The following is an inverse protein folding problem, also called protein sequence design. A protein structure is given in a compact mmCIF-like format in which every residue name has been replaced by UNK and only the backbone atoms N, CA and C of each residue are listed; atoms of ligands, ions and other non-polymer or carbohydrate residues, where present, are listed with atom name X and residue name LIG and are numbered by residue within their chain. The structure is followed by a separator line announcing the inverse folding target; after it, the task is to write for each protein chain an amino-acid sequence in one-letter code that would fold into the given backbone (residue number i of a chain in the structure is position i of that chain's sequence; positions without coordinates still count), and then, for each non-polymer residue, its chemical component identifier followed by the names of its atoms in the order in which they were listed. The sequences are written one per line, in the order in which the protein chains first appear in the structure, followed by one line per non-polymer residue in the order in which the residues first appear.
data_IF_282921444156
#
_entry.id   IF_282921444156
#
_cell.length_a   1.000
_cell.length_b   1.000
_cell.length_c   1.000
_cell.angle_alpha   90.00
_cell.angle_beta   90.00
_cell.angle_gamma   90.00
#
_symmetry.space_group_name_H-M   'P 1'
#
loop_
_entity.id
_entity.type
_entity.pdbx_description
1 polymer ?
#
# COMPACT_ATOMS: atom_id res chain seq x y z
N UNK A 1 29.25 -3.08 4.41
CA UNK A 1 28.91 -1.59 4.37
C UNK A 1 28.14 -1.16 6.07
N UNK A 2 28.97 -0.26 7.10
CA UNK A 2 27.66 -0.14 8.29
C UNK A 2 27.59 1.40 7.64
N UNK A 3 26.37 1.45 7.79
CA UNK A 3 25.65 3.48 7.61
C UNK A 3 25.94 3.97 8.35
N UNK A 4 26.77 5.27 7.76
CA UNK A 4 26.98 6.40 9.05
C UNK A 4 25.71 7.44 9.36
N UNK A 5 25.79 7.98 10.18
CA UNK A 5 25.17 8.78 10.99
C UNK A 5 25.14 10.24 10.53
N UNK A 6 26.23 10.54 8.88
CA UNK A 6 26.36 11.66 8.39
C UNK A 6 25.20 11.51 7.29
N UNK A 7 24.12 12.44 7.50
CA UNK A 7 23.30 12.88 5.88
C UNK A 7 23.81 12.89 4.68
N UNK A 8 23.70 13.16 3.54
CA UNK A 8 23.57 13.80 2.35
C UNK A 8 22.87 13.86 1.65
N UNK A 9 22.49 15.49 0.66
CA UNK A 9 21.01 15.35 -0.47
C UNK A 9 21.85 14.87 -1.71
N UNK A 10 20.82 14.44 -2.67
CA UNK A 10 21.23 14.64 -3.83
C UNK A 10 20.08 14.64 -4.57
N UNK A 11 19.83 16.31 -5.45
CA UNK A 11 18.87 16.58 -6.40
C UNK A 11 18.89 15.99 -8.06
N UNK A 12 17.46 15.82 -8.14
CA UNK A 12 17.18 14.91 -9.34
C UNK A 12 16.31 16.19 -9.92
N UNK A 13 16.65 16.26 -11.28
CA UNK A 13 15.43 17.19 -12.10
C UNK A 13 14.75 16.23 -12.75
N UNK A 14 13.47 16.69 -12.93
CA UNK A 14 12.35 15.51 -13.63
C UNK A 14 11.63 16.91 -14.83
N UNK A 15 10.99 16.18 -15.49
CA UNK A 15 9.90 16.90 -16.58
C UNK A 15 8.83 16.29 -16.11
N UNK A 16 8.89 15.30 -15.90
CA UNK A 16 7.45 14.73 -15.11
C UNK A 16 7.66 13.40 -13.84
N UNK A 17 6.76 13.00 -13.77
CA UNK A 17 6.68 12.01 -12.57
C UNK A 17 5.65 11.48 -11.98
N UNK A 18 5.40 10.15 -11.96
CA UNK A 18 3.81 9.92 -12.00
C UNK A 18 4.14 8.44 -11.29
N UNK A 19 5.31 7.57 -11.15
CA UNK A 19 5.24 6.24 -10.22
C UNK A 19 6.62 6.15 -9.53
N UNK A 20 6.37 5.63 -8.71
CA UNK A 20 7.98 4.97 -7.75
C UNK A 20 7.77 3.30 -7.84
N UNK A 21 8.72 3.17 -7.81
CA UNK A 21 9.52 1.56 -8.03
C UNK A 21 11.25 1.63 -7.02
N UNK A 22 10.79 0.53 -5.89
CA UNK A 22 11.60 0.41 -5.75
C UNK A 22 11.90 -1.54 -5.17
N UNK A 23 13.14 -1.85 -5.93
CA UNK A 23 13.57 -2.99 -5.19
C UNK A 23 14.63 -2.87 -4.21
N UNK A 24 14.94 -1.87 -3.88
CA UNK A 24 15.82 -1.72 -2.53
C UNK A 24 15.67 -2.58 -0.80
N UNK A 25 16.66 -3.50 -0.64
CA UNK A 25 16.61 -3.40 0.66
C UNK A 25 16.43 -2.66 1.59
N UNK A 26 16.24 -1.58 1.56
CA UNK A 26 16.90 -0.56 2.93
C UNK A 26 15.34 0.10 2.77
N UNK A 27 14.59 0.50 3.97
CA UNK A 27 13.79 1.84 3.90
C UNK A 27 13.84 2.72 3.28
N UNK A 28 12.53 3.15 2.64
CA UNK A 28 11.98 4.40 1.65
C UNK A 28 10.83 5.35 2.09
N UNK A 29 11.79 6.20 2.67
CA UNK A 29 10.59 7.35 3.07
C UNK A 29 10.19 8.51 1.68
N UNK A 30 8.86 7.94 1.33
CA UNK A 30 8.19 9.18 0.27
C UNK A 30 7.34 10.39 0.83
N UNK A 31 8.39 11.26 1.15
CA UNK A 31 7.15 12.56 0.97
C UNK A 31 6.88 13.20 -0.05
N UNK A 32 5.40 13.03 -0.48
CA UNK A 32 5.18 14.40 -1.59
C UNK A 32 5.52 15.86 -1.24
N UNK A 33 5.74 16.61 -2.02
CA UNK A 33 5.74 17.97 -2.22
C UNK A 33 5.15 18.71 -3.46
N UNK A 34 3.98 18.98 -3.23
CA UNK A 34 3.70 19.92 -4.51
C UNK A 34 4.01 21.16 -4.48
N UNK A 35 4.08 21.37 -5.95
CA UNK A 35 5.02 22.47 -6.53
C UNK A 35 6.76 22.36 -6.67
N UNK A 36 6.95 21.70 -6.09
CA UNK A 36 7.77 20.88 -6.60
C UNK A 36 8.57 20.62 -7.59
N UNK A 37 9.58 20.44 -8.95
CA UNK A 37 10.07 19.76 -9.83
C UNK A 37 10.67 18.88 -9.57
N UNK A 38 11.53 18.96 -8.58
CA UNK A 38 12.63 18.08 -8.53
C UNK A 38 12.64 17.25 -7.55
N UNK A 39 13.35 15.84 -7.66
CA UNK A 39 13.27 14.90 -6.55
C UNK A 39 14.76 15.36 -5.66
N UNK A 40 14.16 15.31 -4.18
CA UNK A 40 15.32 15.25 -3.31
C UNK A 40 15.41 13.89 -2.48
N UNK A 41 16.64 13.28 -2.18
CA UNK A 41 17.10 12.04 -2.09
C UNK A 41 18.46 12.50 -1.00
N UNK A 42 17.91 12.19 0.16
CA UNK A 42 18.32 12.38 1.41
C UNK A 42 19.15 11.00 2.20
N UNK A 43 20.13 10.48 2.33
CA UNK A 43 20.60 9.30 3.31
C UNK A 43 22.05 9.35 3.25
N UNK A 44 22.61 8.22 4.54
CA UNK A 44 23.84 8.04 4.79
C UNK A 44 24.77 8.35 3.66
N UNK A 45 25.70 9.48 4.07
CA UNK A 45 26.96 9.75 2.94
C UNK A 45 27.10 8.77 2.14
N UNK A 46 27.83 7.93 3.38
CA UNK A 46 28.81 6.91 2.75
C UNK A 46 27.70 5.29 1.83
N UNK A 47 25.80 5.48 2.34
CA UNK A 47 24.89 4.64 1.21
C UNK A 47 25.04 5.03 0.01
N UNK A 48 24.62 6.39 -0.06
CA UNK A 48 24.60 7.39 -1.53
C UNK A 48 25.14 6.78 -2.72
N UNK A 49 26.73 5.79 -2.53
CA UNK A 49 27.18 5.78 -3.63
C UNK A 49 26.24 4.62 -4.29
N UNK A 50 25.88 3.92 -3.07
CA UNK A 50 25.16 2.46 -3.59
C UNK A 50 23.92 2.66 -3.64
N UNK A 51 23.15 3.79 -4.11
CA UNK A 51 21.63 3.78 -4.72
C UNK A 51 21.82 3.72 -5.91
N UNK A 52 21.40 3.15 -6.69
CA UNK A 52 20.84 3.56 -7.98
C UNK A 52 19.62 4.17 -8.31
N UNK A 53 19.76 5.57 -8.80
CA UNK A 53 18.73 6.28 -8.73
C UNK A 53 18.52 7.09 -9.97
N UNK A 54 17.08 6.64 -10.91
CA UNK A 54 16.87 7.16 -11.96
C UNK A 54 15.99 7.42 -12.51
N UNK A 55 15.10 8.42 -13.23
CA UNK A 55 13.85 8.32 -13.74
C UNK A 55 14.35 8.36 -15.08
N UNK A 56 12.93 7.26 -15.94
CA UNK A 56 12.76 7.03 -17.69
C UNK A 56 11.93 8.07 -18.21
N UNK A 57 11.66 7.94 -19.08
CA UNK A 57 10.75 8.46 -20.34
C UNK A 57 9.85 8.44 -20.37
N UNK A 58 9.44 7.77 -19.26
CA UNK A 58 7.61 7.54 -18.71
C UNK A 58 7.57 8.25 -17.37
N UNK A 59 8.18 8.96 -17.15
CA UNK A 59 7.95 9.32 -15.47
C UNK A 59 7.92 8.54 -14.68
N UNK A 60 8.70 7.28 -14.75
CA UNK A 60 8.84 6.20 -13.31
C UNK A 60 10.27 7.10 -12.96
N UNK A 61 10.43 6.87 -11.32
CA UNK A 61 11.40 6.64 -10.86
C UNK A 61 11.61 5.74 -9.94
N UNK A 62 12.98 5.04 -10.14
CA UNK A 62 13.80 3.76 -10.18
C UNK A 62 14.47 4.19 -8.97
N UNK A 63 14.42 3.88 -7.96
CA UNK A 63 15.23 3.73 -6.06
C UNK A 63 15.58 2.27 -5.80
N UNK A 64 16.56 2.03 -5.62
CA UNK A 64 17.19 0.36 -6.30
C UNK A 64 18.74 -0.01 -5.10
N UNK A 65 19.18 -0.69 -4.94
CA UNK A 65 20.36 -0.84 -4.46
C UNK A 65 21.36 -1.46 -5.98
N UNK A 66 22.74 -0.72 -5.98
CA UNK A 66 23.59 -1.76 -7.12
C UNK A 66 23.88 -2.80 -6.66
N UNK A 67 24.11 -3.85 -7.02
CA UNK A 67 24.16 -5.41 -7.33
C UNK A 67 25.69 -5.14 -5.87
N UNK A 68 25.66 -6.25 -5.32
CA UNK A 68 26.64 -6.62 -3.89
C UNK A 68 26.88 -5.58 -2.91
N UNK A 69 25.79 -4.59 -2.78
CA UNK A 69 26.25 -3.84 -1.79
C UNK A 69 25.22 -4.45 -0.41
N UNK A 70 25.89 -5.25 0.58
CA UNK A 70 25.06 -5.44 1.56
C UNK A 70 25.22 -3.94 3.08
N UNK A 71 24.07 -3.87 3.39
CA UNK A 71 24.28 -2.30 4.21
C UNK A 71 23.91 -2.86 5.18
N UNK A 72 24.76 -2.85 6.40
CA UNK A 72 23.95 -3.05 7.68
C UNK A 72 23.95 -1.90 8.49
N UNK A 73 23.22 -1.49 9.39
CA UNK A 73 23.67 -0.79 10.58
C UNK A 73 23.43 -0.85 12.10
N UNK A 74 23.84 -0.33 13.17
CA UNK A 74 24.20 -0.01 14.12
C UNK A 74 22.29 0.43 14.91
N UNK A 75 22.10 1.40 14.12
CA UNK A 75 21.02 1.70 14.40
C UNK A 75 19.95 1.90 12.93
N UNK A 76 18.67 1.87 13.27
CA UNK A 76 17.72 2.11 12.15
C UNK A 76 17.60 3.32 11.45
N UNK A 77 18.29 3.08 9.99
CA UNK A 77 18.32 4.31 9.10
C UNK A 77 17.35 4.19 7.91
N UNK A 78 16.95 5.19 7.72
CA UNK A 78 15.80 5.04 5.92
C UNK A 78 16.19 6.09 4.74
N UNK A 79 16.12 5.65 3.69
CA UNK A 79 16.23 6.69 2.42
C UNK A 79 15.19 7.40 2.53
N UNK A 80 15.33 9.03 2.55
CA UNK A 80 14.33 9.77 2.70
C UNK A 80 13.77 10.49 1.17
N UNK A 81 12.99 10.46 0.61
CA UNK A 81 12.57 10.70 -0.74
C UNK A 81 11.48 11.80 -0.84
N UNK A 82 11.80 13.44 -1.19
CA UNK A 82 11.07 14.14 -1.45
C UNK A 82 10.82 14.60 -2.88
N UNK A 83 9.74 14.26 -3.61
CA UNK A 83 9.57 14.68 -4.87
C UNK A 83 8.18 15.05 -5.08
N UNK A 84 7.96 15.47 -6.46
CA UNK A 84 6.55 15.92 -6.78
C UNK A 84 5.10 14.74 -6.80
N UNK A 85 4.47 15.19 -6.41
CA UNK A 85 3.01 13.96 -6.04
C UNK A 85 3.17 13.11 -7.05
N UNK A 86 2.90 11.85 -6.91
CA UNK A 86 2.48 10.41 -7.63
C UNK A 86 1.64 9.51 -7.28
N UNK A 87 1.44 9.07 -8.11
CA UNK A 87 -0.03 8.16 -8.06
C UNK A 87 0.00 6.66 -8.59
N UNK A 88 1.20 6.10 -8.93
CA UNK A 88 1.49 4.79 -8.33
C UNK A 88 2.66 4.61 -7.75
N UNK A 89 2.20 3.85 -6.80
CA UNK A 89 3.78 2.80 -6.29
C UNK A 89 3.95 1.77 -6.12
N UNK A 90 5.20 0.96 -6.39
CA UNK A 90 5.37 -0.32 -6.61
C UNK A 90 6.87 -1.14 -5.55
N UNK A 91 6.04 -1.44 -4.76
CA UNK A 91 7.54 -2.35 -3.58
C UNK A 91 7.41 -3.10 -4.06
N UNK A 92 8.92 -3.45 -4.72
CA UNK A 92 9.37 -4.85 -5.24
C UNK A 92 10.33 -5.41 -4.46
N UNK A 93 11.03 -4.76 -3.13
CA UNK A 93 12.19 -4.75 -2.45
C UNK A 93 11.55 -5.60 -0.77
N UNK A 94 12.67 -5.59 -0.10
CA UNK A 94 12.43 -6.69 1.21
C UNK A 94 12.76 -5.34 2.46
N UNK A 95 13.17 -4.26 1.93
CA UNK A 95 12.82 -2.95 2.95
C UNK A 95 10.86 -2.30 2.58
N UNK A 96 11.05 -1.67 3.64
CA UNK A 96 9.37 -1.04 3.56
C UNK A 96 9.78 0.91 2.91
N UNK A 97 8.69 0.52 2.31
CA UNK A 97 8.17 1.33 1.30
C UNK A 97 6.93 2.39 2.54
N UNK A 98 7.76 3.72 3.04
CA UNK A 98 6.53 4.42 3.74
C UNK A 98 6.11 5.62 3.00
N UNK A 99 5.00 5.19 2.74
CA UNK A 99 3.98 6.72 2.03
C UNK A 99 3.63 7.50 2.99
N UNK A 100 4.48 8.76 3.15
CA UNK A 100 3.91 10.03 4.04
C UNK A 100 2.69 10.89 4.18
N UNK A 101 1.51 11.23 4.46
CA UNK A 101 0.91 12.37 4.25
C UNK A 101 1.25 13.08 3.48
N UNK A 102 0.12 13.61 2.70
CA UNK A 102 0.12 14.57 1.48
C UNK A 102 -0.76 14.47 0.21
N UNK A 103 -1.10 15.12 -0.33
CA UNK A 103 -1.83 14.88 -1.27
C UNK A 103 -0.98 14.25 -2.37
N UNK A 104 -1.44 12.62 -3.27
CA UNK A 104 -0.85 12.17 -3.62
C UNK A 104 -1.29 12.37 -5.60
N UNK A 105 -2.73 12.26 -5.72
CA UNK A 105 -3.41 12.52 -6.59
C UNK A 105 -4.82 12.88 -6.51
N UNK A 106 -5.27 13.86 -7.87
CA UNK A 106 -6.85 13.99 -7.90
C UNK A 106 -7.09 13.11 -8.37
N UNK A 107 -6.74 12.12 -9.14
CA UNK A 107 -7.16 10.77 -9.85
C UNK A 107 -7.13 9.30 -9.25
N UNK A 108 -6.72 8.62 -9.62
CA UNK A 108 -6.91 7.13 -9.08
C UNK A 108 -5.50 6.99 -8.39
N UNK A 109 -5.11 6.54 -7.10
CA UNK A 109 -3.98 6.17 -6.55
C UNK A 109 -3.91 4.55 -6.88
N UNK A 110 -3.07 3.91 -7.36
CA UNK A 110 -2.23 2.73 -7.73
C UNK A 110 -0.85 2.02 -6.40
N UNK A 111 -1.16 1.15 -5.53
CA UNK A 111 -0.24 1.04 -4.59
C UNK A 111 0.08 -0.55 -4.94
N UNK A 112 0.97 -1.08 -5.31
CA UNK A 112 1.11 -2.59 -5.39
C UNK A 112 2.30 -3.31 -4.49
N UNK A 113 2.27 -4.02 -3.52
CA UNK A 113 3.00 -4.00 -2.41
C UNK A 113 3.37 -5.66 -2.69
N UNK A 114 4.38 -5.77 -3.28
CA UNK A 114 5.66 -7.03 -3.39
C UNK A 114 6.56 -7.30 -2.65
N UNK A 115 6.30 -6.35 -1.78
CA UNK A 115 7.55 -5.88 -0.34
C UNK A 115 6.57 -5.00 0.65
N UNK A 116 6.89 -4.66 1.96
CA UNK A 116 6.04 -4.17 2.44
C UNK A 116 5.68 -2.60 1.99
N UNK A 117 4.56 -1.99 2.71
CA UNK A 117 4.29 -0.97 2.69
C UNK A 117 3.72 -0.47 3.45
N UNK A 118 3.94 0.69 4.24
CA UNK A 118 3.17 2.04 5.47
C UNK A 118 2.49 2.66 4.50
N UNK A 119 1.57 3.10 5.25
CA UNK A 119 0.76 4.40 4.39
C UNK A 119 0.14 4.89 5.08
N UNK A 120 0.42 6.49 4.58
CA UNK A 120 0.10 7.55 5.39
C UNK A 120 -1.74 7.69 4.67
N UNK A 121 -1.94 8.73 5.34
CA UNK A 121 -3.84 9.33 4.99
C UNK A 121 -3.84 9.41 3.56
N UNK A 122 -4.84 8.85 2.72
CA UNK A 122 -5.20 8.67 1.26
C UNK A 122 -6.14 9.43 1.18
N UNK A 123 -6.46 10.44 0.42
CA UNK A 123 -7.34 11.22 -0.46
C UNK A 123 -7.30 11.11 -1.82
N UNK A 124 -8.25 10.77 -2.87
CA UNK A 124 -8.20 10.28 -4.11
C UNK A 124 -9.24 10.19 -5.07
N UNK A 125 -9.82 9.69 -6.07
CA UNK A 125 -10.61 9.09 -6.46
C UNK A 125 -11.07 7.76 -6.22
N UNK A 126 -9.96 7.16 -6.78
CA UNK A 126 -10.13 5.53 -7.01
C UNK A 126 -9.16 5.47 -6.21
N UNK A 127 -9.17 4.26 -5.01
CA UNK A 127 -7.77 3.63 -4.88
C UNK A 127 -7.81 2.38 -4.80
N UNK A 128 -6.33 1.84 -5.20
CA UNK A 128 -6.38 0.23 -5.83
C UNK A 128 -5.35 0.18 -5.28
N UNK A 129 -5.65 -1.01 -4.02
CA UNK A 129 -4.13 -1.98 -3.32
C UNK A 129 -3.75 -3.25 -3.99
N UNK A 130 -3.03 -3.88 -3.93
CA UNK A 130 -2.55 -5.05 -4.31
C UNK A 130 -1.44 -5.60 -3.57
N UNK A 131 -1.83 -6.91 -2.51
CA UNK A 131 -0.42 -7.33 -1.68
C UNK A 131 -0.37 -8.54 -2.56
N UNK A 132 0.66 -9.16 -2.24
CA UNK A 132 1.19 -10.72 -3.48
C UNK A 132 2.24 -11.16 -1.99
N UNK A 133 2.58 -12.06 -2.24
CA UNK A 133 3.40 -13.01 -1.69
C UNK A 133 3.58 -13.13 0.00
N UNK A 134 4.27 -13.36 0.65
CA UNK A 134 4.27 -13.28 2.48
C UNK A 134 4.62 -11.92 2.68
N UNK A 135 4.07 -10.96 1.75
CA UNK A 135 4.21 -9.03 2.55
C UNK A 135 2.92 -8.55 3.23
N UNK A 136 3.31 -7.46 3.38
CA UNK A 136 2.13 -6.70 4.04
C UNK A 136 1.81 -5.52 3.20
N UNK A 137 0.67 -4.54 3.43
CA UNK A 137 0.21 -3.36 3.17
C UNK A 137 -0.39 -2.88 5.21
N UNK A 138 0.36 -1.98 5.21
CA UNK A 138 -0.84 -1.24 6.35
C UNK A 138 -1.10 -0.38 6.20
N UNK A 139 -2.31 0.51 7.16
CA UNK A 139 -2.23 1.63 7.20
C UNK A 139 -3.25 1.92 8.51
N UNK A 140 -3.10 2.87 9.42
CA UNK A 140 -3.58 3.53 10.56
C UNK A 140 -4.34 4.33 10.40
N UNK A 141 -4.26 5.17 9.13
CA UNK A 141 -5.08 6.76 8.89
C UNK A 141 -6.14 6.51 7.73
N UNK A 142 -6.92 7.43 8.03
CA UNK A 142 -8.29 7.23 7.52
C UNK A 142 -7.78 7.40 5.86
N UNK A 143 -8.99 7.07 5.10
CA UNK A 143 -8.39 7.00 3.57
C UNK A 143 -10.16 7.68 3.09
N UNK A 144 -10.00 8.63 1.81
CA UNK A 144 -11.82 9.44 1.82
C UNK A 144 -11.13 8.95 0.32
N UNK A 145 -11.72 8.23 -0.48
CA UNK A 145 -11.52 7.76 -1.55
C UNK A 145 -13.38 7.45 -2.41
N UNK A 146 -13.56 7.59 -3.75
CA UNK A 146 -14.63 7.08 -4.31
C UNK A 146 -14.92 5.85 -4.08
N UNK A 147 -14.03 5.23 -4.87
CA UNK A 147 -13.85 3.69 -4.72
C UNK A 147 -12.48 3.06 -3.99
N UNK A 148 -12.74 2.15 -3.44
CA UNK A 148 -11.41 1.52 -2.80
C UNK A 148 -11.60 -0.09 -3.09
N UNK A 149 -10.71 -0.49 -4.07
CA UNK A 149 -10.21 -2.03 -4.27
C UNK A 149 -9.11 -2.17 -4.06
N UNK A 150 -9.35 -3.63 -3.07
CA UNK A 150 -8.00 -3.93 -2.31
C UNK A 150 -8.17 -5.63 -2.55
N UNK A 151 -7.27 -6.25 -2.63
CA UNK A 151 -6.84 -7.30 -3.49
C UNK A 151 -5.40 -7.93 -2.77
N UNK A 152 -5.22 -9.38 -1.92
CA UNK A 152 -4.37 -10.22 -1.36
C UNK A 152 -4.61 -11.45 -1.96
N UNK A 153 -3.14 -12.27 -2.02
CA UNK A 153 -2.65 -12.94 -2.95
C UNK A 153 -1.65 -13.95 -1.96
N UNK A 154 -1.79 -14.70 -2.09
CA UNK A 154 -0.99 -15.73 -1.89
C UNK A 154 0.27 -15.50 -0.57
N UNK A 155 -0.81 -15.62 0.43
CA UNK A 155 -0.58 -15.47 1.95
C UNK A 155 -0.27 -13.31 2.34
N UNK A 156 -0.27 -13.06 1.21
CA UNK A 156 0.24 -11.71 1.85
C UNK A 156 -1.18 -11.14 2.92
N UNK A 157 -1.29 -9.56 3.69
CA UNK A 157 -2.23 -9.12 4.27
C UNK A 157 -2.08 -7.84 3.73
N UNK A 158 -3.40 -7.21 4.09
CA UNK A 158 -4.06 -5.86 3.69
C UNK A 158 -4.69 -5.42 5.12
N UNK A 159 -3.54 -4.77 6.08
CA UNK A 159 -4.47 -4.06 7.33
C UNK A 159 -4.93 -2.29 7.22
N UNK A 160 -6.28 -2.09 7.35
CA UNK A 160 -6.59 -0.78 7.25
C UNK A 160 -7.66 -0.44 8.81
N UNK A 161 -6.92 -0.16 9.62
CA UNK A 161 -7.37 0.45 10.48
C UNK A 161 -7.69 1.51 11.44
N UNK A 162 -7.23 2.47 10.06
CA UNK A 162 -7.52 4.31 10.76
C UNK A 162 -8.61 4.43 9.74
N UNK A 163 -9.33 3.48 9.49
CA UNK A 163 -11.21 3.98 8.61
C UNK A 163 -11.14 4.17 7.18
N UNK A 164 -12.01 4.09 6.22
CA UNK A 164 -12.24 3.80 5.44
C UNK A 164 -13.83 4.75 4.94
N UNK A 165 -13.47 5.96 4.15
CA UNK A 165 -14.98 6.58 3.60
C UNK A 165 -15.01 6.69 2.38
N UNK A 166 -15.66 5.86 1.72
CA UNK A 166 -15.96 5.35 0.32
C UNK A 166 -17.35 5.07 -0.28
N UNK A 167 -17.46 5.29 -1.69
CA UNK A 167 -18.89 4.89 -2.19
C UNK A 167 -18.86 3.76 -2.26
N UNK A 168 -18.00 2.59 -2.71
CA UNK A 168 -18.05 1.27 -2.80
C UNK A 168 -16.35 0.80 -2.02
N UNK A 169 -16.16 -0.12 -1.51
CA UNK A 169 -15.56 -0.52 -1.40
C UNK A 169 -15.17 -2.14 -1.37
N UNK A 170 -14.22 -2.78 -2.24
CA UNK A 170 -14.53 -4.01 -2.80
C UNK A 170 -12.88 -4.74 -2.38
N UNK A 171 -13.42 -5.86 -1.48
CA UNK A 171 -12.06 -6.06 -0.61
C UNK A 171 -11.97 -7.94 -1.20
N UNK A 172 -10.89 -8.39 -1.79
CA UNK A 172 -10.77 -9.71 -2.28
C UNK A 172 -9.49 -10.33 -1.69
N UNK A 173 -9.56 -11.58 -0.68
CA UNK A 173 -8.55 -12.53 -0.05
C UNK A 173 -8.82 -14.20 -0.92
N UNK A 174 -7.24 -14.35 -1.36
CA UNK A 174 -6.75 -15.17 -2.09
C UNK A 174 -6.33 -15.90 -1.59
N UNK A 175 -6.08 -17.41 -1.58
CA UNK A 175 -5.11 -18.02 -1.27
C UNK A 175 -4.84 -18.29 0.51
N UNK A 176 -3.51 -17.74 1.03
CA UNK A 176 -3.72 -17.65 2.61
C UNK A 176 -3.87 -16.55 3.12
N UNK A 177 -4.11 -16.04 1.96
CA UNK A 177 -4.31 -13.97 2.72
C UNK A 177 -5.13 -13.50 3.64
N UNK A 178 -5.15 -12.32 4.13
CA UNK A 178 -5.75 -11.62 4.62
C UNK A 178 -6.35 -10.52 4.64
N UNK A 179 -7.52 -9.72 4.20
CA UNK A 179 -7.73 -8.52 4.37
C UNK A 179 -8.81 -8.01 5.84
N UNK A 180 -8.05 -7.09 6.31
CA UNK A 180 -8.67 -6.49 7.81
C UNK A 180 -9.07 -4.97 7.43
N UNK A 181 -10.09 -4.55 7.46
CA UNK A 181 -10.83 -3.40 6.92
C UNK A 181 -11.47 -3.00 8.16
N UNK A 182 -11.22 -1.68 9.11
CA UNK A 182 -12.22 -1.37 10.13
C UNK A 182 -12.99 0.15 9.82
N UNK A 183 -14.00 -0.04 10.68
CA UNK A 183 -14.28 1.97 10.67
C UNK A 183 -14.35 1.70 9.16
N UNK A 184 -15.08 1.44 8.16
CA UNK A 184 -15.55 1.33 7.16
C UNK A 184 -17.31 2.26 7.44
N UNK A 185 -16.82 3.20 6.51
CA UNK A 185 -18.30 4.44 6.19
C UNK A 185 -18.66 3.98 4.82
N UNK A 186 -19.49 3.07 4.26
CA UNK A 186 -19.62 3.04 2.90
C UNK A 186 -21.22 3.05 2.35
N UNK A 187 -21.22 3.13 1.21
CA UNK A 187 -22.78 2.72 0.12
C UNK A 187 -22.87 1.24 -0.17
N UNK A 188 -21.66 0.75 -0.50
CA UNK A 188 -21.67 -0.28 -0.93
C UNK A 188 -19.90 -1.10 -0.83
N UNK A 189 -20.48 -2.55 0.17
CA UNK A 189 -19.20 -3.55 0.31
C UNK A 189 -19.65 -4.76 -0.15
N UNK A 190 -18.45 -5.63 -1.05
CA UNK A 190 -17.99 -6.61 -1.32
C UNK A 190 -17.20 -6.85 -1.15
N UNK A 191 -17.26 -8.09 -0.67
CA UNK A 191 -16.38 -9.24 0.36
C UNK A 191 -15.98 -10.14 -0.85
N UNK A 192 -15.26 -11.10 -1.29
CA UNK A 192 -14.87 -11.97 -1.75
C UNK A 192 -13.79 -12.74 -0.94
N UNK A 193 -13.92 -13.74 -0.61
CA UNK A 193 -12.96 -15.25 -0.05
C UNK A 193 -13.04 -16.33 -0.95
N UNK A 194 -11.88 -16.42 -1.23
CA UNK A 194 -11.63 -17.84 -2.09
C UNK A 194 -10.19 -18.74 -1.36
N UNK A 195 -10.19 -19.90 -1.85
CA UNK A 195 -8.92 -20.67 -1.42
C UNK A 195 -9.63 -20.58 0.50
N UNK A 196 -8.38 -20.26 0.99
CA UNK A 196 -8.19 -19.89 2.23
C UNK A 196 -8.30 -18.68 2.68
N UNK A 197 -8.49 -17.56 1.91
CA UNK A 197 -8.07 -16.07 2.06
C UNK A 197 -9.29 -15.76 3.60
N UNK A 198 -8.90 -14.80 3.64
CA UNK A 198 -10.06 -14.28 5.01
C UNK A 198 -9.92 -13.02 5.07
N UNK A 199 -11.28 -12.74 5.08
CA UNK A 199 -11.48 -10.80 4.95
C UNK A 199 -12.73 -10.41 6.07
N UNK A 200 -11.85 -9.42 7.23
CA UNK A 200 -12.73 -9.29 8.33
C UNK A 200 -13.04 -7.92 8.01
N UNK A 201 -14.34 -7.05 8.49
CA UNK A 201 -14.92 -5.86 7.95
C UNK A 201 -15.60 -5.64 9.51
N UNK A 202 -14.91 -4.30 9.48
CA UNK A 202 -16.36 -3.34 10.78
C UNK A 202 -16.55 -2.38 10.54
N UNK A 203 -17.49 -1.45 10.85
CA UNK A 203 -17.95 -0.28 10.61
C UNK A 203 -19.34 -0.51 9.69
N UNK A 204 -19.61 0.64 9.15
CA UNK A 204 -21.24 0.51 8.39
C UNK A 204 -21.23 1.09 6.93
N UNK A 205 -22.53 0.23 5.98
CA UNK A 205 -22.71 0.47 4.90
C UNK A 205 -24.14 0.57 4.53
N UNK A 206 -24.87 0.93 3.17
CA UNK A 206 -26.00 0.61 2.88
C UNK A 206 -26.29 -0.95 2.31
N UNK A 207 -25.20 -1.51 1.67
CA UNK A 207 -25.57 -2.38 1.20
C UNK A 207 -24.23 -3.62 1.38
N UNK A 208 -24.15 -4.74 1.15
CA UNK A 208 -23.20 -5.82 1.68
C UNK A 208 -23.56 -6.93 1.01
N UNK A 209 -22.17 -7.25 0.17
CA UNK A 209 -22.64 -8.82 -0.78
C UNK A 209 -21.57 -9.62 -0.39
N UNK A 210 -21.54 -9.98 0.18
CA UNK A 210 -20.23 -11.11 0.88
C UNK A 210 -20.62 -12.90 0.07
N UNK A 211 -19.46 -13.00 -0.45
CA UNK A 211 -18.85 -13.86 -1.42
C UNK A 211 -17.52 -15.36 -0.50
N UNK A 212 -18.33 -16.45 -0.22
CA UNK A 212 -16.93 -16.98 0.25
C UNK A 212 -17.07 -18.28 -0.61
N UNK A 213 -15.98 -18.45 -1.49
CA UNK A 213 -16.17 -19.26 -2.73
C UNK A 213 -15.48 -20.73 -2.39
N UNK A 214 -14.86 -20.98 -1.23
CA UNK A 214 -14.10 -21.93 -1.01
C UNK A 214 -13.99 -22.20 0.68
N UNK A 215 -12.36 -22.85 1.04
CA UNK A 215 -12.38 -22.67 2.69
C UNK A 215 -12.52 -21.24 3.50
N UNK A 216 -11.78 -20.45 2.75
CA UNK A 216 -11.52 -18.85 3.47
C UNK A 216 -12.84 -18.61 4.39
N UNK A 217 -12.60 -17.17 5.01
CA UNK A 217 -13.60 -17.05 6.06
C UNK A 217 -14.20 -15.28 5.69
N UNK A 218 -15.17 -15.06 5.80
CA UNK A 218 -15.76 -13.72 5.78
C UNK A 218 -16.34 -13.37 7.26
N UNK A 219 -14.92 -12.49 7.82
CA UNK A 219 -15.94 -12.26 9.30
C UNK A 219 -16.29 -10.60 9.30
N UNK A 220 -17.70 -10.22 9.15
CA UNK A 220 -18.51 -9.34 9.13
C UNK A 220 -19.79 -8.87 10.56
N UNK A 221 -19.49 -9.39 11.43
CA UNK A 221 -20.13 -8.85 12.75
C UNK A 221 -20.33 -7.89 13.31
N UNK A 222 -19.13 -7.11 12.88
CA UNK A 222 -18.65 -5.96 12.91
C UNK A 222 -19.15 -4.52 12.18
N UNK A 223 -19.53 -5.40 10.82
CA UNK A 223 -20.27 -4.75 9.75
C UNK A 223 -22.11 -4.44 10.11
N UNK A 224 -22.29 -3.36 10.51
CA UNK A 224 -23.87 -2.78 10.12
C UNK A 224 -23.90 -2.25 8.72
N UNK A 225 -24.78 -3.44 7.77
CA UNK A 225 -25.47 -2.84 6.70
C UNK A 225 -27.12 -3.08 7.02
N UNK A 226 -27.46 -2.28 5.72
CA UNK A 226 -28.91 -1.94 5.99
C UNK A 226 -29.76 -2.98 5.18
N UNK A 227 -29.33 -3.86 4.38
CA UNK A 227 -28.79 -4.71 3.08
C UNK A 227 -27.86 -5.46 3.28
N UNK A 228 -28.10 -6.81 3.80
CA UNK A 228 -26.97 -7.84 3.58
C UNK A 228 -27.15 -9.05 2.52
N UNK A 229 -26.28 -9.53 1.82
CA UNK A 229 -26.76 -10.82 1.11
C UNK A 229 -25.28 -11.69 1.42
N UNK A 230 -25.17 -13.12 1.45
CA UNK A 230 -24.34 -13.90 1.67
C UNK A 230 -24.73 -15.19 0.75
N UNK A 231 -23.20 -15.32 0.58
CA UNK A 231 -23.34 -16.48 -0.42
C UNK A 231 -21.83 -17.59 0.15
N UNK A 232 -22.33 -18.77 0.47
CA UNK A 232 -21.28 -19.80 0.61
C UNK A 232 -20.95 -20.89 -0.35
N UNK A 233 -20.25 -21.31 -0.93
CA UNK A 233 -19.79 -22.23 -2.01
C UNK A 233 -18.46 -23.23 -1.58
N UNK A 234 -18.79 -24.07 -0.72
CA UNK A 234 -17.63 -24.89 0.01
C UNK A 234 -17.78 -24.83 1.36
N UNK A 235 -16.32 -25.03 2.25
CA UNK A 235 -16.42 -25.29 3.24
C UNK A 235 -15.85 -24.51 4.32
N UNK A 236 -15.73 -23.07 3.53
CA UNK A 236 -15.67 -22.18 4.47
C UNK A 236 -16.74 -21.02 5.58
N UNK A 237 -16.69 -19.98 6.05
CA UNK A 237 -17.58 -19.71 6.41
C UNK A 237 -17.86 -17.98 6.73
N UNK A 238 -18.98 -17.75 6.45
CA UNK A 238 -19.18 -16.09 6.60
C UNK A 238 -20.27 -16.13 7.62
N UNK A 239 -19.57 -14.87 8.59
CA UNK A 239 -20.53 -14.89 9.98
C UNK A 239 -20.92 -13.11 9.40
N UNK A 240 -22.05 -12.50 9.91
CA UNK A 240 -22.40 -11.25 9.91
C UNK A 240 -23.71 -11.28 11.31
#
# INVERSE_FOLDING_TARGET
LTAGKNYDSRKISVDSLNTLVTSASLDIIYTPTPGEKDIELNAPENVLPFLEVYVNKNGTLFVNMKHFADISSDTPFSIELKAPPMDTFHNKGTGTLILKDGAYSDGDVHITANGPVICGPITCRDLYISATSDKSFHADQQFTCRDVMLHAKANASIDLTGGITCRLLHAQAEGGSSINAKEITATDVAAQSSSSGTVILTGSCTKAALTNASRGNIEAEGLQAMDATASVTGEGTVSC
#
